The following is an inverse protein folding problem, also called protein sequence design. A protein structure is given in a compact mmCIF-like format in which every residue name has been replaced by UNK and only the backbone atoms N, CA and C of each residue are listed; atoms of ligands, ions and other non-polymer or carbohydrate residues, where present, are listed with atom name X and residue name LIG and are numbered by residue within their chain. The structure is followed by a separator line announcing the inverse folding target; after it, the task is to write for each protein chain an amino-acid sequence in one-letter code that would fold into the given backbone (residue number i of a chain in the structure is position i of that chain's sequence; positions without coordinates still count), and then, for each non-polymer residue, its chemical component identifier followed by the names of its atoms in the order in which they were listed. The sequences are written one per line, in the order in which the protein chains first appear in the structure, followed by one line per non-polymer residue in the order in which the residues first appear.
data_IF_365068711429
#
_entry.id   IF_365068711429
#
_cell.length_a   1.000
_cell.length_b   1.000
_cell.length_c   1.000
_cell.angle_alpha   90.00
_cell.angle_beta   90.00
_cell.angle_gamma   90.00
#
_symmetry.space_group_name_H-M   'P 1'
#
loop_
_entity.id
_entity.type
_entity.pdbx_description
1 polymer ?
#
# COMPACT_ATOMS: atom_id res chain seq x y z
N UNK A 1 13.92 37.44 -6.10
CA UNK A 1 12.53 37.53 -6.15
C UNK A 1 11.42 37.00 -5.39
N UNK A 2 10.33 37.68 -4.50
CA UNK A 2 10.03 37.39 -3.74
C UNK A 2 8.59 36.05 -4.02
N UNK A 3 8.84 34.91 -3.82
CA UNK A 3 7.36 34.32 -4.21
C UNK A 3 6.56 34.59 -3.07
N UNK A 4 5.26 35.07 -3.29
CA UNK A 4 4.41 35.09 -2.54
C UNK A 4 3.59 33.86 -2.62
N UNK A 5 3.57 33.29 -0.89
CA UNK A 5 3.16 32.37 -1.15
C UNK A 5 1.33 32.90 -0.61
N UNK A 6 0.45 32.77 -1.47
CA UNK A 6 -0.98 32.96 -0.92
C UNK A 6 -1.42 31.58 -0.38
N UNK A 7 -1.56 32.07 0.91
CA UNK A 7 -2.48 30.93 1.79
C UNK A 7 -3.58 31.58 1.81
N UNK A 8 -4.69 30.63 1.00
CA UNK A 8 -5.87 31.14 0.94
C UNK A 8 -6.71 30.32 2.33
N UNK A 9 -6.68 31.50 3.45
CA UNK A 9 -7.07 30.59 4.58
C UNK A 9 -9.35 31.14 4.25
N UNK A 10 -9.56 29.58 4.67
CA UNK A 10 -11.29 29.54 4.68
C UNK A 10 -11.57 30.47 5.83
N UNK A 11 -11.98 32.02 5.50
CA UNK A 11 -12.40 32.89 6.47
C UNK A 11 -13.89 32.62 6.58
N UNK A 12 -14.08 31.97 8.00
CA UNK A 12 -14.60 31.95 9.09
C UNK A 12 -15.14 30.57 9.31
N UNK A 13 -14.87 29.44 9.95
CA UNK A 13 -15.16 28.66 11.30
C UNK A 13 -13.82 28.11 11.60
N UNK A 14 -14.07 27.51 12.45
CA UNK A 14 -13.17 26.74 13.77
C UNK A 14 -12.39 25.74 12.43
N UNK A 15 -10.53 26.25 12.06
CA UNK A 15 -9.92 25.37 11.56
C UNK A 15 -9.97 23.71 12.18
N UNK A 16 -10.35 22.73 11.84
CA UNK A 16 -10.10 21.85 12.72
C UNK A 16 -8.86 21.27 12.63
N UNK A 17 -7.83 21.05 13.27
CA UNK A 17 -6.75 21.05 13.49
C UNK A 17 -6.44 19.31 12.82
N UNK A 18 -7.45 18.34 12.98
CA UNK A 18 -7.26 17.40 12.47
C UNK A 18 -7.67 16.92 10.94
N UNK A 19 -6.88 16.84 10.22
CA UNK A 19 -6.19 16.62 8.53
C UNK A 19 -7.21 14.84 8.64
N UNK A 20 -8.17 15.29 7.11
CA UNK A 20 -8.95 14.28 7.29
C UNK A 20 -8.10 14.05 5.51
N UNK A 21 -7.51 12.62 5.56
CA UNK A 21 -7.03 11.57 4.31
C UNK A 21 -8.33 10.90 3.99
N UNK A 22 -9.16 10.25 2.53
CA UNK A 22 -10.31 10.11 2.11
C UNK A 22 -9.45 9.13 0.97
N UNK A 23 -9.89 7.80 0.94
CA UNK A 23 -9.27 6.88 -0.34
C UNK A 23 -10.17 6.55 -0.99
N UNK A 24 -9.54 7.02 -2.23
CA UNK A 24 -10.84 6.35 -3.32
C UNK A 24 -10.58 4.85 -3.79
N UNK A 25 -12.29 4.81 -3.64
CA UNK A 25 -12.44 3.15 -4.45
C UNK A 25 -13.41 3.47 -5.25
N UNK A 26 -14.18 1.94 -6.21
CA UNK A 26 -14.96 2.25 -7.13
C UNK A 26 -16.50 2.78 -6.52
N UNK A 27 -16.61 2.82 -5.84
CA UNK A 27 -17.86 3.56 -5.21
C UNK A 27 -17.95 5.28 -5.25
N UNK A 28 -16.34 6.12 -5.30
CA UNK A 28 -16.13 7.26 -4.82
C UNK A 28 -15.58 7.74 -5.36
N UNK A 29 -15.28 7.24 -7.17
CA UNK A 29 -14.54 7.71 -8.27
C UNK A 29 -14.95 8.85 -9.11
N UNK A 30 -16.88 8.96 -8.96
CA UNK A 30 -17.08 10.13 -9.51
C UNK A 30 -16.68 11.33 -9.28
N UNK A 31 -17.24 12.03 -10.19
CA UNK A 31 -16.72 13.69 -10.09
C UNK A 31 -17.64 14.35 -9.03
N UNK A 32 -18.88 13.72 -8.98
CA UNK A 32 -19.62 13.82 -8.07
C UNK A 32 -19.74 13.62 -6.55
N UNK A 33 -19.34 12.44 -6.44
CA UNK A 33 -18.52 11.99 -4.81
C UNK A 33 -17.69 12.77 -4.24
N UNK A 34 -16.65 13.02 -4.96
CA UNK A 34 -15.57 13.44 -5.11
C UNK A 34 -15.28 14.76 -4.65
N UNK A 35 -16.85 15.58 -5.09
CA UNK A 35 -16.96 16.87 -4.71
C UNK A 35 -18.03 16.78 -3.53
N UNK A 36 -18.68 16.00 -3.37
CA UNK A 36 -19.17 16.01 -1.68
C UNK A 36 -18.29 15.26 -0.66
N UNK A 37 -16.96 14.82 -1.18
CA UNK A 37 -16.23 14.82 0.09
C UNK A 37 -15.36 15.80 0.46
N UNK A 38 -15.30 16.30 -0.56
CA UNK A 38 -14.62 17.99 -0.83
C UNK A 38 -15.10 18.74 0.17
N UNK A 39 -16.56 19.26 -0.03
CA UNK A 39 -17.72 20.05 0.30
C UNK A 39 -17.74 19.46 2.39
N UNK A 40 -17.61 18.27 2.52
CA UNK A 40 -17.57 17.54 3.85
C UNK A 40 -16.44 17.69 4.74
N UNK A 41 -15.52 18.17 3.85
CA UNK A 41 -13.90 18.47 4.83
C UNK A 41 -12.71 17.55 4.43
N UNK A 42 -12.71 16.78 3.77
CA UNK A 42 -11.58 15.86 3.30
C UNK A 42 -10.69 17.09 2.84
N UNK A 43 -9.36 16.94 3.18
CA UNK A 43 -8.27 17.61 3.45
C UNK A 43 -7.15 17.22 1.95
N UNK A 44 -7.20 15.45 2.05
CA UNK A 44 -6.61 15.22 1.14
C UNK A 44 -6.84 13.98 0.29
N UNK A 45 -6.93 13.38 -0.96
CA UNK A 45 -7.34 12.54 -1.45
C UNK A 45 -6.26 11.49 -1.66
N UNK A 46 -6.50 10.24 -1.09
CA UNK A 46 -5.48 8.87 -1.38
C UNK A 46 -6.04 8.35 -2.45
N UNK A 47 -5.16 8.12 -3.44
CA UNK A 47 -5.54 7.17 -4.47
C UNK A 47 -4.12 5.92 -4.38
N UNK A 48 -4.68 4.52 -3.88
CA UNK A 48 -4.05 3.69 -3.85
C UNK A 48 -3.11 3.01 -4.94
N UNK A 49 -2.23 2.95 -5.41
CA UNK A 49 -1.69 1.94 -6.59
C UNK A 49 -1.65 0.85 -6.62
N UNK A 50 -1.80 -0.33 -5.48
CA UNK A 50 -2.02 -1.29 -5.42
C UNK A 50 -3.26 -1.71 -6.10
N UNK A 51 -4.48 -0.86 -6.16
CA UNK A 51 -5.95 -1.18 -6.63
C UNK A 51 -6.18 -0.50 -7.78
N UNK A 52 -5.37 0.73 -8.55
CA UNK A 52 -5.37 1.52 -9.17
C UNK A 52 -4.88 1.54 -10.31
N UNK A 53 -5.20 1.76 -11.65
CA UNK A 53 -4.20 1.63 -13.07
C UNK A 53 -3.29 3.48 -13.09
N UNK A 54 -2.40 3.72 -13.63
CA UNK A 54 -2.16 4.77 -13.81
C UNK A 54 -3.40 5.86 -14.74
N UNK A 55 -3.76 4.95 -15.51
CA UNK A 55 -4.98 5.67 -16.09
C UNK A 55 -6.26 6.10 -15.40
N UNK A 56 -6.52 5.28 -14.84
CA UNK A 56 -7.75 5.46 -13.44
C UNK A 56 -7.63 6.70 -12.06
N UNK A 57 -5.92 6.63 -12.07
CA UNK A 57 -5.11 7.81 -11.37
C UNK A 57 -5.31 8.88 -11.79
N UNK A 58 -4.70 8.89 -12.54
CA UNK A 58 -4.37 10.28 -14.05
C UNK A 58 -6.48 11.13 -13.78
N UNK A 59 -6.59 9.98 -13.95
CA UNK A 59 -8.72 10.25 -14.24
C UNK A 59 -9.27 11.21 -13.06
N UNK A 60 -8.95 10.73 -11.73
CA UNK A 60 -8.84 10.62 -10.22
C UNK A 60 -8.28 12.44 -10.37
N UNK A 61 -6.96 12.54 -10.47
CA UNK A 61 -6.36 13.74 -10.28
C UNK A 61 -6.78 14.62 -10.77
N UNK A 62 -6.72 14.70 -12.22
CA UNK A 62 -7.69 15.54 -12.98
C UNK A 62 -9.12 16.45 -12.25
N UNK A 63 -9.65 15.44 -12.25
CA UNK A 63 -11.18 15.49 -11.15
C UNK A 63 -11.45 16.48 -10.22
N UNK A 64 -9.87 16.18 -9.28
CA UNK A 64 -9.79 16.75 -7.66
C UNK A 64 -9.39 18.16 -8.13
N UNK A 65 -8.27 18.37 -9.78
CA UNK A 65 -7.54 19.52 -9.90
C UNK A 65 -8.96 20.26 -10.24
N UNK A 66 -9.89 19.93 -11.33
CA UNK A 66 -11.05 20.82 -11.52
C UNK A 66 -11.94 21.07 -10.31
N UNK A 67 -12.53 20.12 -9.64
CA UNK A 67 -12.99 20.57 -8.61
C UNK A 67 -12.30 21.95 -7.45
N UNK A 68 -10.86 21.90 -7.57
CA UNK A 68 -10.32 22.35 -6.49
C UNK A 68 -10.31 23.99 -7.55
N UNK A 69 -10.74 23.90 -8.52
CA UNK A 69 -10.60 25.52 -9.11
C UNK A 69 -11.89 25.35 -9.27
N UNK A 70 -13.06 24.77 -9.54
CA UNK A 70 -14.62 25.27 -9.57
C UNK A 70 -14.79 25.24 -8.40
N UNK A 71 -14.54 25.07 -7.15
CA UNK A 71 -14.95 25.44 -5.60
C UNK A 71 -13.80 26.38 -4.88
N UNK A 72 -12.74 26.96 -5.60
CA UNK A 72 -11.72 27.72 -4.81
C UNK A 72 -11.06 27.18 -3.80
N UNK A 73 -10.78 26.12 -3.84
CA UNK A 73 -10.54 25.40 -2.61
C UNK A 73 -8.94 24.33 -2.96
N UNK A 74 -8.29 24.33 -2.00
CA UNK A 74 -7.07 23.23 -2.09
C UNK A 74 -7.20 22.31 -1.13
N UNK A 75 -7.72 21.33 -1.90
CA UNK A 75 -7.39 19.42 -1.46
C UNK A 75 -6.25 18.93 -2.31
N UNK A 76 -5.41 18.48 -1.50
CA UNK A 76 -4.15 17.75 -1.36
C UNK A 76 -4.02 16.37 -2.03
N UNK A 77 -3.63 15.89 -3.31
CA UNK A 77 -3.37 14.47 -3.25
C UNK A 77 -2.67 13.71 -3.37
N UNK A 78 -2.64 12.32 -2.79
CA UNK A 78 -1.62 11.66 -1.97
C UNK A 78 -1.79 10.19 -2.74
N UNK A 79 -0.67 9.98 -3.57
CA UNK A 79 -0.26 8.51 -4.40
C UNK A 79 0.30 7.86 -3.05
N UNK A 80 -0.05 6.56 -2.84
CA UNK A 80 0.16 5.69 -2.50
C UNK A 80 0.97 4.56 -2.83
N UNK A 81 2.23 4.51 -2.91
CA UNK A 81 3.04 3.35 -3.56
C UNK A 81 2.48 1.64 -2.65
N UNK A 82 2.90 0.57 -4.03
CA UNK A 82 2.53 -0.75 -4.04
C UNK A 82 3.45 -1.27 -2.33
N UNK A 83 4.74 -0.88 -2.63
CA UNK A 83 5.99 -1.42 -1.73
C UNK A 83 6.13 -3.13 -2.37
N UNK A 84 7.41 -3.61 -1.41
CA UNK A 84 7.61 -4.98 -1.67
C UNK A 84 6.65 -5.78 -1.31
N UNK A 85 5.25 -6.07 -1.67
CA UNK A 85 4.33 -6.66 -0.78
C UNK A 85 4.29 -7.91 -1.34
N UNK A 86 4.05 -9.27 -0.48
CA UNK A 86 4.06 -10.35 -0.96
C UNK A 86 2.41 -10.38 -1.20
N UNK A 87 2.23 -11.21 -2.03
CA UNK A 87 0.86 -11.42 -1.96
C UNK A 87 0.42 -13.08 -2.49
N UNK A 88 -0.90 -13.70 -2.13
CA UNK A 88 -0.94 -15.12 -2.88
C UNK A 88 -1.38 -15.23 -4.00
N UNK A 89 -0.95 -16.29 -4.48
CA UNK A 89 -1.54 -16.29 -6.75
C UNK A 89 -2.84 -16.10 -6.50
N UNK A 90 -3.25 -16.74 -7.73
CA UNK A 90 -4.50 -16.52 -8.00
C UNK A 90 -4.94 -18.47 -7.00
N UNK A 91 -6.44 -18.17 -6.45
CA UNK A 91 -6.89 -19.26 -6.36
C UNK A 91 -7.59 -19.93 -7.78
N UNK A 92 -8.08 -20.94 -7.46
CA UNK A 92 -9.29 -21.76 -8.21
C UNK A 92 -10.61 -21.19 -8.48
N UNK A 93 -11.28 -21.51 -7.17
CA UNK A 93 -12.40 -20.42 -6.51
C UNK A 93 -11.83 -19.09 -6.34
N UNK A 94 -12.13 -18.26 -7.05
CA UNK A 94 -11.68 -16.55 -6.13
C UNK A 94 -11.55 -16.23 -4.74
N UNK A 95 -12.25 -16.83 -4.03
CA UNK A 95 -12.10 -17.17 -2.30
C UNK A 95 -12.89 -18.11 -1.86
N UNK A 96 -12.16 -18.90 -0.99
CA UNK A 96 -11.93 -20.14 -0.01
C UNK A 96 -11.93 -19.59 1.21
N UNK A 97 -12.64 -20.76 1.92
CA UNK A 97 -12.66 -20.52 3.52
C UNK A 97 -11.59 -21.78 3.97
N UNK A 98 -10.95 -20.71 5.21
CA UNK A 98 -10.15 -21.74 5.73
C UNK A 98 -10.34 -21.97 7.08
N UNK A 99 -10.31 -23.27 7.56
CA UNK A 99 -11.03 -23.75 9.04
C UNK A 99 -9.73 -23.75 9.77
N UNK A 100 -9.86 -23.42 10.82
CA UNK A 100 -8.75 -23.77 12.09
C UNK A 100 -9.19 -25.09 12.92
N UNK A 101 -7.27 -25.50 12.66
CA UNK A 101 -7.03 -26.99 13.21
C UNK A 101 -6.59 -27.50 11.91
N UNK A 102 -7.20 -27.26 10.68
CA UNK A 102 -6.60 -28.02 9.53
C UNK A 102 -4.95 -27.63 9.20
N UNK A 103 -4.76 -27.91 8.33
CA UNK A 103 -3.31 -27.80 7.32
C UNK A 103 -3.32 -27.28 6.46
N UNK A 104 -2.29 -25.86 5.76
CA UNK A 104 -2.41 -26.21 4.38
C UNK A 104 -1.02 -25.38 3.98
N UNK A 105 -0.98 -26.07 2.77
CA UNK A 105 0.85 -25.86 2.23
C UNK A 105 1.15 -24.46 1.56
N UNK A 106 2.10 -23.66 1.40
CA UNK A 106 2.61 -22.92 0.84
C UNK A 106 3.28 -23.20 0.05
N UNK A 107 3.74 -23.31 -0.87
CA UNK A 107 4.83 -23.92 -2.17
C UNK A 107 5.21 -22.64 -3.46
N UNK A 108 6.65 -23.55 -3.16
CA UNK A 108 7.27 -22.64 -4.34
C UNK A 108 6.59 -22.22 -5.92
N UNK A 109 6.29 -23.57 -6.31
CA UNK A 109 5.89 -23.48 -7.46
C UNK A 109 4.39 -22.96 -7.84
N UNK A 110 3.79 -22.19 -8.79
CA UNK A 110 3.02 -21.19 -9.22
C UNK A 110 2.18 -21.76 -9.25
N UNK A 111 1.08 -22.16 -8.72
CA UNK A 111 -0.55 -23.15 -8.69
C UNK A 111 -1.46 -22.12 -9.05
N UNK A 112 -2.19 -22.53 -9.31
CA UNK A 112 -4.09 -22.29 -8.74
C UNK A 112 -4.30 -22.55 -7.25
N UNK A 113 -4.47 -22.06 -6.50
CA UNK A 113 -4.15 -22.55 -5.07
C UNK A 113 -6.10 -23.42 -4.91
N UNK A 114 -5.69 -24.25 -3.74
CA UNK A 114 -7.18 -24.47 -3.28
C UNK A 114 -7.39 -24.25 -1.22
N UNK A 115 -7.79 -25.25 -0.98
CA UNK A 115 -8.44 -25.18 0.51
C UNK A 115 -6.68 -26.41 1.21
N UNK A 116 -5.94 -26.68 0.77
CA UNK A 116 -5.28 -27.29 0.88
C UNK A 116 -3.59 -26.83 0.60
N UNK A 117 -3.98 -25.89 -0.56
CA UNK A 117 -2.41 -25.43 -1.00
C UNK A 117 -2.43 -23.91 -1.59
N UNK A 118 -1.25 -23.22 -1.35
CA UNK A 118 -1.69 -21.83 -1.73
C UNK A 118 0.02 -21.92 -2.56
N UNK A 119 0.03 -20.65 -3.32
CA UNK A 119 1.54 -20.26 -4.03
C UNK A 119 1.44 -18.72 -3.69
N UNK A 120 2.41 -17.81 -2.92
CA UNK A 120 3.02 -17.13 -3.13
C UNK A 120 3.56 -16.13 -4.12
N UNK A 121 3.30 -14.43 -4.34
CA UNK A 121 3.95 -14.41 -5.62
C UNK A 121 5.26 -13.42 -5.85
N UNK A 122 5.94 -13.91 -4.66
CA UNK A 122 7.39 -13.79 -4.71
C UNK A 122 7.63 -15.76 -3.85
N UNK A 123 7.82 -16.49 -4.72
CA UNK A 123 8.47 -17.81 -3.86
C UNK A 123 9.66 -18.01 -3.11
N UNK A 124 10.39 -17.11 -3.19
CA UNK A 124 11.66 -17.13 -2.38
C UNK A 124 11.31 -17.00 -1.17
N UNK A 125 9.88 -16.13 -0.86
CA UNK A 125 9.78 -16.04 0.44
C UNK A 125 9.83 -17.21 1.36
N UNK A 126 9.53 -18.41 1.10
CA UNK A 126 9.52 -19.50 1.69
C UNK A 126 10.66 -20.07 2.56
N UNK A 127 12.08 -19.55 1.86
CA UNK A 127 13.43 -19.39 2.43
C UNK A 127 13.74 -18.48 4.24
N UNK A 128 13.31 -17.97 4.01
CA UNK A 128 12.88 -16.90 5.45
C UNK A 128 12.21 -16.90 6.18
N UNK A 129 11.55 -17.80 6.10
CA UNK A 129 10.42 -17.86 7.13
C UNK A 129 10.58 -19.39 8.10
N UNK A 130 10.79 -19.17 9.21
CA UNK A 130 11.14 -20.33 10.29
C UNK A 130 9.94 -20.45 10.63
N UNK A 131 10.18 -22.00 11.35
CA UNK A 131 9.02 -22.82 11.85
C UNK A 131 8.92 -22.30 12.90
N UNK A 132 7.47 -22.12 13.75
CA UNK A 132 6.43 -21.15 14.80
C UNK A 132 6.67 -19.58 14.38
N UNK A 133 7.14 -18.94 12.99
CA UNK A 133 6.26 -18.01 13.07
C UNK A 133 5.25 -17.96 12.41
N UNK A 134 4.62 -16.85 12.41
CA UNK A 134 2.98 -16.72 12.29
C UNK A 134 3.11 -15.74 10.82
N UNK A 135 2.11 -16.19 9.61
CA UNK A 135 2.05 -15.67 8.51
C UNK A 135 0.65 -14.88 8.72
N UNK A 136 0.43 -13.65 8.65
CA UNK A 136 -0.88 -13.18 8.35
C UNK A 136 -1.35 -13.24 6.79
N UNK A 137 -2.78 -13.27 6.97
CA UNK A 137 -3.39 -13.62 5.06
C UNK A 137 -4.46 -12.60 5.10
N UNK A 138 -4.48 -12.10 4.30
CA UNK A 138 -5.75 -10.86 4.08
C UNK A 138 -5.62 -9.97 5.47
N UNK A 139 -4.92 -9.40 5.21
CA UNK A 139 -4.74 -8.54 6.35
C UNK A 139 -4.65 -8.46 8.23
N UNK A 140 -4.00 -9.91 7.84
CA UNK A 140 -4.54 -10.66 9.44
C UNK A 140 -5.83 -11.33 9.35
N UNK A 141 -6.76 -11.38 8.45
CA UNK A 141 -7.78 -11.75 8.83
C UNK A 141 -7.92 -13.55 9.16
N UNK A 142 -6.64 -14.13 8.44
CA UNK A 142 -6.45 -15.45 8.37
C UNK A 142 -5.15 -15.68 9.09
N UNK A 143 -5.01 -16.35 10.39
CA UNK A 143 -3.44 -16.78 10.86
C UNK A 143 -2.63 -17.71 10.74
N UNK A 144 -1.52 -18.00 9.70
CA UNK A 144 -0.86 -19.03 9.93
C UNK A 144 0.00 -19.39 10.72
N UNK A 145 0.50 -20.68 11.57
CA UNK A 145 1.69 -20.56 12.30
C UNK A 145 2.40 -21.81 11.38
N UNK A 146 3.88 -21.81 10.84
CA UNK A 146 4.07 -22.49 10.40
C UNK A 146 4.90 -23.90 11.19
N UNK A 147 4.46 -25.41 10.81
CA UNK A 147 4.53 -26.10 11.28
C UNK A 147 6.12 -27.17 11.14
N UNK A 148 6.51 -26.75 9.68
CA UNK A 148 7.43 -26.98 8.77
C UNK A 148 7.62 -26.49 7.76
N UNK A 149 9.27 -26.48 7.62
CA UNK A 149 9.82 -25.33 6.21
C UNK A 149 10.59 -27.01 5.38
N UNK A 150 10.48 -26.61 4.07
CA UNK A 150 11.38 -27.80 3.33
C UNK A 150 11.61 -26.36 2.25
N UNK A 151 12.72 -27.06 1.55
CA UNK A 151 13.48 -26.27 0.37
C UNK A 151 11.68 -25.75 -0.68
N UNK A 152 10.93 -26.62 -0.61
CA UNK A 152 10.22 -26.45 -1.74
C UNK A 152 8.55 -25.94 -1.07
N UNK A 153 8.09 -26.17 0.09
CA UNK A 153 7.16 -26.38 0.68
C UNK A 153 7.45 -25.63 2.23
N UNK A 154 6.14 -24.71 2.79
CA UNK A 154 5.95 -24.62 3.85
C UNK A 154 4.94 -25.56 4.49
N UNK A 155 4.58 -26.29 5.68
CA UNK A 155 3.14 -26.77 6.51
C UNK A 155 3.12 -26.22 7.16
N UNK A 156 1.83 -25.50 6.89
CA UNK A 156 1.14 -24.57 8.11
C UNK A 156 0.13 -25.24 8.63
N UNK A 157 -0.38 -24.87 9.89
CA UNK A 157 -1.40 -24.92 10.80
C UNK A 157 -2.29 -23.72 10.84
N UNK A 158 -3.68 -23.38 9.99
CA UNK A 158 -4.92 -22.92 10.05
C UNK A 158 -4.66 -22.08 12.04
N UNK A 159 -4.70 -20.66 12.42
CA UNK A 159 -4.91 -20.86 13.73
C UNK A 159 -6.51 -20.09 13.64
N UNK A 160 -7.28 -19.45 13.06
CA UNK A 160 -8.57 -19.27 13.01
C UNK A 160 -9.51 -19.58 12.11
N UNK A 161 -10.63 -19.69 11.91
CA UNK A 161 -11.48 -19.48 10.64
C UNK A 161 -11.42 -18.07 10.01
N UNK A 162 -11.64 -18.19 9.06
CA UNK A 162 -11.26 -17.28 7.65
C UNK A 162 -11.62 -17.35 6.63
N UNK A 163 -11.53 -16.06 5.45
CA UNK A 163 -11.80 -16.11 4.23
C UNK A 163 -10.47 -15.56 3.56
N UNK A 164 -9.97 -16.28 2.43
CA UNK A 164 -9.13 -15.66 1.83
C UNK A 164 -9.28 -15.70 -0.07
N UNK A 165 -8.67 -14.59 -0.29
CA UNK A 165 -8.81 -14.32 -1.87
C UNK A 165 -7.95 -14.40 -2.47
N UNK A 166 -8.08 -14.17 -4.08
CA UNK A 166 -6.95 -14.40 -4.78
C UNK A 166 -6.32 -12.65 -4.84
N UNK A 167 -4.78 -13.08 -4.59
CA UNK A 167 -4.21 -11.68 -4.75
C UNK A 167 -4.28 -11.27 -3.27
N UNK A 168 -4.76 -11.63 -2.26
CA UNK A 168 -4.71 -10.98 -0.92
C UNK A 168 -3.38 -10.88 -0.31
N UNK A 169 -3.40 -10.15 0.50
CA UNK A 169 -1.91 -9.60 1.31
C UNK A 169 -1.35 -10.73 1.83
N UNK A 170 -0.11 -11.17 2.18
CA UNK A 170 0.30 -11.84 2.90
C UNK A 170 1.68 -11.06 3.65
N UNK A 171 1.24 -11.13 5.13
CA UNK A 171 2.48 -10.78 6.23
C UNK A 171 3.34 -11.13 6.96
N UNK A 172 4.29 -11.28 6.84
CA UNK A 172 5.21 -12.30 8.00
C UNK A 172 5.81 -11.39 8.97
N UNK A 173 5.18 -10.67 10.03
CA UNK A 173 5.94 -9.78 10.94
C UNK A 173 7.62 -9.94 11.28
N UNK A 174 7.73 -11.29 11.47
CA UNK A 174 9.56 -11.34 11.91
C UNK A 174 10.13 -11.95 10.75
N UNK A 175 9.70 -12.04 9.57
CA UNK A 175 10.16 -12.40 8.38
C UNK A 175 11.60 -11.03 8.08
N UNK A 176 12.35 -11.00 7.87
CA UNK A 176 13.31 -10.07 7.54
C UNK A 176 13.28 -10.55 5.44
N UNK A 177 12.49 -10.28 4.96
CA UNK A 177 12.87 -10.31 3.52
C UNK A 177 13.85 -9.69 2.92
N UNK A 178 14.82 -10.14 2.54
CA UNK A 178 15.55 -9.22 1.48
C UNK A 178 15.13 -8.25 0.48
N UNK A 179 13.90 -8.00 0.21
CA UNK A 179 13.27 -7.40 -0.92
C UNK A 179 13.98 -6.10 -1.22
N UNK A 180 14.39 -6.17 -2.65
CA UNK A 180 14.56 -4.43 -3.10
C UNK A 180 13.17 -3.51 -2.26
N UNK A 181 13.21 -2.44 -2.11
CA UNK A 181 12.26 -1.46 -1.34
C UNK A 181 11.38 -1.06 -2.63
N UNK A 182 12.28 -0.22 -3.75
CA UNK A 182 11.94 0.34 -4.79
C UNK A 182 11.53 -0.73 -6.05
N UNK A 183 10.69 -1.13 -6.24
CA UNK A 183 10.31 -2.08 -7.66
C UNK A 183 9.94 -1.41 -9.16
N UNK A 184 10.07 -1.62 -9.82
CA UNK A 184 10.16 -1.33 -11.22
C UNK A 184 9.04 -0.82 -11.25
N UNK A 185 7.67 -1.28 -10.78
CA UNK A 185 6.13 -0.85 -10.51
C UNK A 185 6.05 0.76 -9.89
N UNK A 186 7.26 0.64 -8.85
CA UNK A 186 7.03 1.66 -7.53
C UNK A 186 7.75 2.64 -8.33
N UNK A 187 9.05 2.54 -8.93
CA UNK A 187 9.95 3.61 -9.53
C UNK A 187 8.76 3.77 -10.59
N UNK A 188 8.19 3.68 -11.50
CA UNK A 188 7.10 4.31 -12.66
C UNK A 188 6.11 5.07 -11.92
N UNK A 189 5.53 4.20 -10.35
CA UNK A 189 4.46 5.03 -9.91
C UNK A 189 5.26 6.75 -9.51
N UNK A 190 6.49 6.42 -9.22
CA UNK A 190 7.24 7.92 -8.50
C UNK A 190 7.13 8.95 -9.79
N UNK A 191 7.83 8.15 -10.74
CA UNK A 191 7.76 9.06 -11.91
C UNK A 191 6.18 9.54 -12.49
N UNK A 192 5.11 9.08 -12.10
CA UNK A 192 3.90 9.37 -12.56
C UNK A 192 3.61 10.10 -11.56
N UNK A 193 3.57 10.34 -10.18
CA UNK A 193 3.31 11.10 -9.27
C UNK A 193 4.09 12.33 -9.31
N UNK A 194 5.39 12.68 -9.59
CA UNK A 194 6.22 14.00 -10.77
C UNK A 194 5.25 14.48 -11.70
N UNK A 195 5.40 13.92 -12.72
CA UNK A 195 4.61 13.65 -13.80
C UNK A 195 2.93 14.54 -13.39
N UNK A 196 2.04 13.98 -12.57
CA UNK A 196 1.07 14.56 -11.98
C UNK A 196 1.35 15.22 -11.12
N UNK A 197 2.69 16.23 -10.57
CA UNK A 197 2.39 16.85 -9.69
C UNK A 197 1.62 17.02 -8.68
N UNK A 198 1.88 15.45 -7.90
CA UNK A 198 0.70 15.28 -6.76
C UNK A 198 1.56 16.06 -5.69
N UNK A 199 0.93 16.11 -3.86
CA UNK A 199 1.36 16.85 -2.87
C UNK A 199 2.36 15.87 -2.18
N UNK A 200 1.54 14.71 -2.10
CA UNK A 200 2.02 13.78 -1.10
C UNK A 200 2.48 12.67 -1.88
N UNK A 201 3.15 11.74 -1.16
CA UNK A 201 3.91 10.17 -1.95
C UNK A 201 3.77 9.50 -0.76
N UNK A 202 3.18 8.52 -0.23
CA UNK A 202 2.88 7.61 0.80
C UNK A 202 3.78 6.19 0.39
N UNK A 203 4.71 5.55 0.95
CA UNK A 203 5.50 4.92 0.93
C UNK A 203 5.19 3.42 1.77
N UNK A 204 4.94 2.14 0.88
CA UNK A 204 4.48 1.27 1.73
C UNK A 204 5.49 0.13 2.11
N UNK A 205 5.31 -0.07 3.17
CA UNK A 205 6.14 -1.25 3.79
C UNK A 205 7.93 -0.50 3.80
N UNK A 206 8.10 0.93 4.43
CA UNK A 206 9.45 1.26 4.53
C UNK A 206 9.83 0.87 5.94
N UNK A 207 11.10 0.10 5.48
CA UNK A 207 12.58 -0.37 6.84
C UNK A 207 13.15 0.39 7.47
N UNK A 208 13.94 1.18 6.73
CA UNK A 208 14.64 1.49 7.45
C UNK A 208 14.94 3.39 6.78
N UNK A 209 15.91 3.56 6.78
CA UNK A 209 16.42 5.25 6.60
C UNK A 209 16.57 5.18 5.06
N UNK A 210 17.42 4.01 4.71
CA UNK A 210 17.79 3.61 2.99
C UNK A 210 16.73 4.11 2.65
N UNK A 211 15.62 2.95 2.88
CA UNK A 211 14.49 2.88 1.72
C UNK A 211 13.95 4.43 1.20
N UNK A 212 14.09 5.30 2.33
CA UNK A 212 13.80 6.77 1.81
C UNK A 212 14.79 7.61 1.25
N UNK A 213 16.11 7.48 1.56
CA UNK A 213 16.95 7.77 0.87
C UNK A 213 16.74 7.80 -1.33
N UNK A 214 16.53 6.52 -1.17
CA UNK A 214 16.20 5.62 -2.60
C UNK A 214 15.19 6.31 -3.10
N UNK A 215 14.20 6.91 -2.42
CA UNK A 215 13.21 7.69 -3.34
C UNK A 215 13.15 9.35 -2.99
N UNK A 216 14.16 9.83 -1.94
CA UNK A 216 14.96 11.05 -2.45
C UNK A 216 15.72 11.14 -3.26
N UNK A 217 16.57 10.26 -3.48
CA UNK A 217 17.70 10.47 -5.13
C UNK A 217 16.81 10.12 -6.32
N UNK A 218 15.77 9.50 -5.92
CA UNK A 218 14.82 9.45 -7.77
C UNK A 218 14.14 10.60 -7.54
N UNK A 219 13.31 11.64 -6.48
CA UNK A 219 13.11 12.86 -6.76
C UNK A 219 14.16 13.72 -7.18
N UNK A 220 15.16 13.54 -6.47
CA UNK A 220 16.40 14.42 -7.28
C UNK A 220 16.45 14.39 -8.65
N UNK A 221 16.84 13.03 -9.13
CA UNK A 221 16.76 12.56 -10.37
C UNK A 221 15.79 12.96 -11.70
N UNK A 222 14.67 13.45 -11.43
CA UNK A 222 13.27 14.01 -11.49
C UNK A 222 13.26 15.66 -11.80
N UNK A 223 14.18 15.90 -10.37
CA UNK A 223 14.08 17.23 -10.18
C UNK A 223 13.10 17.63 -9.75
N UNK A 224 11.98 17.19 -8.79
CA UNK A 224 11.21 17.57 -8.35
C UNK A 224 12.19 17.70 -6.85
N UNK A 225 11.12 19.14 -6.21
CA UNK A 225 11.21 19.59 -4.71
C UNK A 225 9.77 19.66 -3.91
N UNK A 226 9.20 19.30 -4.47
CA UNK A 226 7.69 19.72 -4.62
C UNK A 226 6.96 18.75 -3.48
N UNK A 227 7.04 17.30 -3.57
CA UNK A 227 6.26 16.06 -3.13
C UNK A 227 6.90 15.89 -1.50
N UNK A 228 5.97 15.91 -1.13
CA UNK A 228 6.59 15.53 0.31
C UNK A 228 5.82 13.73 0.63
N UNK A 229 7.16 13.16 1.49
CA UNK A 229 7.17 11.86 1.74
C UNK A 229 6.18 11.55 2.82
N UNK A 230 5.61 10.56 3.08
CA UNK A 230 4.73 9.98 4.31
C UNK A 230 5.06 8.72 4.31
N UNK A 231 5.69 8.10 5.18
CA UNK A 231 6.74 6.54 5.44
C UNK A 231 5.84 6.31 6.20
N UNK A 232 5.12 5.02 5.97
CA UNK A 232 4.32 3.85 6.17
C UNK A 232 5.19 3.02 7.40
N UNK A 233 5.04 3.46 8.61
CA UNK A 233 5.60 2.15 9.58
C UNK A 233 4.69 0.85 9.21
N UNK A 234 4.86 -0.44 8.94
CA UNK A 234 3.68 -1.28 8.56
C UNK A 234 4.40 -2.64 9.45
N UNK A 235 5.71 -2.51 9.85
CA UNK A 235 7.21 -3.61 10.01
C UNK A 235 6.95 -3.29 11.28
N UNK A 236 8.13 -4.64 11.96
CA UNK A 236 9.11 -4.72 12.88
C UNK A 236 10.18 -3.59 12.70
N UNK A 237 11.26 -3.98 11.77
CA UNK A 237 12.41 -2.86 11.19
C UNK A 237 11.73 -1.61 11.22
N UNK A 238 10.76 -1.16 11.02
CA UNK A 238 10.57 0.44 10.80
C UNK A 238 10.49 0.57 11.70
N UNK A 239 9.74 0.57 12.97
CA UNK A 239 9.08 0.44 14.46
C UNK A 239 11.08 0.48 15.12
N UNK A 240 11.85 -0.43 14.95
CA UNK A 240 13.14 -0.36 15.80
C UNK A 240 13.58 0.78 15.05
N UNK A 241 13.63 1.24 13.56
CA UNK A 241 14.54 1.96 12.90
C UNK A 241 13.93 3.47 13.22
N UNK A 242 12.72 3.80 13.58
CA UNK A 242 11.81 4.87 13.36
C UNK A 242 12.29 6.17 13.85
N UNK A 243 13.70 6.00 14.47
CA UNK A 243 14.35 7.95 14.71
C UNK A 243 15.20 7.83 13.41
N UNK A 244 15.46 6.62 13.02
CA UNK A 244 16.22 7.17 11.46
C UNK A 244 15.65 7.67 9.99
N UNK A 245 14.20 6.87 10.07
CA UNK A 245 13.31 7.22 9.00
C UNK A 245 12.30 8.76 9.26
#
# INVERSE_FOLDING_TARGET
MHKYCIIFTRIGDNMNKTKMIATIGPSSKSKETIKQMILSGVDVIRINMSHSTFEEARDVILKIRDLNRELSVITGIMIDTRGPEIRITELEKNKIKLESGNTIRIVKNNIKGNESMISLTLPEAINYIKIGEKILLNDGNVILEVLSNSSDALICEIKNDGYIKSNCSVNVPNANFNLKFLSEYDRETVKFAVLMQVDYLALSHVKDQLDVLDINDLLIELSDDHIQIISKIENKSAMEEMKGI
#
